data_IF_868607235623
#
_entry.id   IF_868607235623
#
_cell.length_a   1.000
_cell.length_b   1.000
_cell.length_c   1.000
_cell.angle_alpha   90.00
_cell.angle_beta   90.00
_cell.angle_gamma   90.00
#
_symmetry.space_group_name_H-M   'P 1'
#
loop_
_entity.id
_entity.type
_entity.pdbx_description
1 polymer ?
#
# COMPACT_ATOMS: atom_id res chain seq x y z
N UNK A 1 6.20 15.83 19.33
CA UNK A 1 7.45 16.07 18.45
C UNK A 1 6.86 15.40 17.29
N UNK A 2 6.69 15.65 16.19
CA UNK A 2 6.49 15.05 14.92
C UNK A 2 7.32 14.38 14.67
N UNK A 3 7.31 12.90 14.19
CA UNK A 3 7.63 11.74 13.93
C UNK A 3 8.39 12.05 11.98
N UNK A 4 9.70 12.59 12.09
CA UNK A 4 10.21 12.68 10.70
C UNK A 4 11.15 11.49 10.41
N UNK A 5 10.06 10.34 10.24
CA UNK A 5 10.54 9.03 9.80
C UNK A 5 10.30 8.65 7.91
N UNK A 6 11.41 7.84 7.59
CA UNK A 6 10.69 7.47 6.33
C UNK A 6 9.74 6.30 6.46
N UNK A 7 8.75 6.36 5.20
CA UNK A 7 7.46 5.97 5.08
C UNK A 7 8.28 4.67 4.00
N UNK A 8 7.60 3.52 4.48
CA UNK A 8 7.21 2.51 3.22
C UNK A 8 6.11 2.55 2.58
N UNK A 9 6.15 2.62 0.81
CA UNK A 9 4.62 2.11 0.16
C UNK A 9 4.95 0.48 -0.01
N UNK A 10 3.43 0.09 -0.03
CA UNK A 10 3.67 -0.95 0.46
C UNK A 10 1.92 -1.66 -0.17
N UNK A 11 2.07 -2.54 -1.63
CA UNK A 11 1.06 -3.11 -2.46
C UNK A 11 0.99 -4.54 -1.80
N UNK A 12 -0.62 -4.44 -1.01
CA UNK A 12 -0.59 -5.94 -1.07
C UNK A 12 -1.84 -6.48 -2.42
N UNK A 13 -1.14 -7.56 -2.99
CA UNK A 13 -1.57 -8.76 -4.25
C UNK A 13 -2.24 -9.57 -3.48
N UNK A 14 -3.69 -9.94 -4.20
CA UNK A 14 -4.55 -10.88 -3.74
C UNK A 14 -5.53 -10.69 -2.85
N UNK A 15 -5.60 -9.43 -1.74
CA UNK A 15 -6.40 -9.66 -1.25
C UNK A 15 -8.13 -9.82 -0.88
N UNK A 16 -8.89 -9.57 -2.62
CA UNK A 16 -9.89 -9.98 -2.84
C UNK A 16 -10.20 -11.50 -2.76
N UNK A 17 -9.40 -12.51 -2.53
CA UNK A 17 -9.55 -13.72 -2.44
C UNK A 17 -9.37 -14.27 -0.60
N UNK A 18 -8.83 -12.90 -0.10
CA UNK A 18 -9.10 -13.17 1.74
C UNK A 18 -10.24 -12.97 2.03
N UNK A 19 -10.51 -11.56 2.10
CA UNK A 19 -12.04 -11.03 2.61
C UNK A 19 -12.16 -10.06 1.39
N UNK A 20 -13.25 -10.30 0.56
CA UNK A 20 -14.16 -8.82 -0.06
C UNK A 20 -14.93 -8.54 1.14
N UNK A 21 -15.05 -6.53 0.89
CA UNK A 21 -15.61 -6.18 2.17
C UNK A 21 -17.19 -6.30 1.87
N UNK A 22 -17.46 -7.33 1.15
CA UNK A 22 -19.25 -7.05 0.23
C UNK A 22 -19.39 -8.65 0.64
N UNK A 23 -18.69 -9.48 1.37
CA UNK A 23 -19.48 -10.97 1.09
C UNK A 23 -18.86 -11.88 1.91
N UNK A 24 -19.33 -13.06 2.37
CA UNK A 24 -19.18 -14.17 3.44
C UNK A 24 -18.05 -14.28 3.37
N UNK A 25 -17.44 -14.46 4.34
CA UNK A 25 -16.08 -14.95 4.79
C UNK A 25 -15.83 -16.89 4.06
N UNK A 26 -15.55 -16.86 3.41
CA UNK A 26 -15.22 -18.31 2.71
C UNK A 26 -13.56 -18.97 3.64
N UNK A 27 -14.51 -20.20 4.38
CA UNK A 27 -13.21 -20.65 5.16
C UNK A 27 -12.55 -21.49 4.61
N UNK A 28 -12.68 -22.10 3.15
CA UNK A 28 -11.33 -22.62 2.52
C UNK A 28 -10.75 -21.53 1.36
N UNK A 29 -11.29 -20.34 1.20
CA UNK A 29 -10.63 -19.24 0.35
C UNK A 29 -9.21 -18.41 1.67
N UNK A 30 -9.52 -18.57 2.25
CA UNK A 30 -8.49 -18.43 3.37
C UNK A 30 -6.93 -19.03 3.07
N UNK A 31 -6.76 -20.11 2.65
CA UNK A 31 -5.57 -20.21 2.27
C UNK A 31 -5.34 -19.92 1.10
N UNK A 32 -5.37 -19.06 0.30
CA UNK A 32 -4.78 -18.16 -0.78
C UNK A 32 -3.59 -17.09 -0.72
N UNK A 33 -2.66 -17.20 -1.50
CA UNK A 33 -1.33 -16.83 -1.65
C UNK A 33 -1.83 -15.01 -1.28
N UNK A 34 -1.01 -14.88 -0.88
CA UNK A 34 -1.46 -13.25 -0.49
C UNK A 34 0.19 -12.84 -0.76
N UNK A 35 0.25 -11.51 -1.67
CA UNK A 35 1.58 -11.51 -1.71
C UNK A 35 1.75 -9.84 -1.38
N UNK A 36 3.05 -9.23 -0.62
CA UNK A 36 3.21 -8.21 -0.54
C UNK A 36 4.24 -7.57 -0.76
N UNK A 37 4.37 -6.63 -1.72
CA UNK A 37 5.41 -5.59 -2.42
C UNK A 37 5.26 -4.77 -2.02
N UNK A 38 7.04 -4.49 -1.12
CA UNK A 38 7.52 -3.26 -0.59
C UNK A 38 8.00 -2.35 -2.24
N UNK A 39 7.93 -1.22 -1.82
CA UNK A 39 8.45 -0.37 -2.56
C UNK A 39 9.71 0.57 -1.55
N UNK A 40 10.80 1.16 -2.19
CA UNK A 40 11.95 2.05 -1.26
C UNK A 40 11.28 2.55 -0.56
N UNK A 41 11.93 3.07 0.54
CA UNK A 41 11.71 3.71 1.33
C UNK A 41 11.35 5.41 0.90
N UNK A 42 10.44 6.17 1.54
CA UNK A 42 10.65 7.95 0.88
C UNK A 42 10.78 8.32 2.02
N UNK A 43 11.87 9.21 2.18
CA UNK A 43 12.48 10.07 3.16
C UNK A 43 11.62 11.14 3.03
N UNK A 44 11.44 11.61 4.55
CA UNK A 44 11.04 12.93 5.24
C UNK A 44 11.34 14.73 4.37
N UNK A 45 12.32 14.38 3.75
CA UNK A 45 12.56 15.46 2.42
C UNK A 45 11.32 15.64 1.72
N UNK A 46 11.00 14.10 0.75
CA UNK A 46 10.37 14.21 -0.23
C UNK A 46 9.03 14.35 0.02
N UNK A 47 8.08 14.10 1.04
CA UNK A 47 6.74 14.32 1.11
C UNK A 47 6.34 15.27 2.32
N UNK A 48 7.15 15.62 3.32
CA UNK A 48 6.98 17.09 4.04
C UNK A 48 6.77 18.21 2.94
N UNK A 49 7.29 18.08 2.24
CA UNK A 49 7.17 19.96 1.43
C UNK A 49 5.56 19.09 0.89
N UNK A 50 5.07 18.41 0.77
CA UNK A 50 3.42 18.12 0.24
C UNK A 50 2.66 17.84 0.79
N UNK A 51 1.65 19.03 0.48
CA UNK A 51 0.45 19.43 1.33
C UNK A 51 -1.08 18.29 1.24
N UNK A 52 -1.12 18.51 2.55
CA UNK A 52 -2.15 17.19 3.27
C UNK A 52 -2.87 16.62 2.12
N UNK A 53 -3.69 17.73 1.22
CA UNK A 53 -5.01 17.68 -0.20
C UNK A 53 -3.62 16.76 -0.97
N UNK A 54 -2.65 17.03 -1.35
CA UNK A 54 -1.88 16.33 -2.24
C UNK A 54 -0.96 14.87 -1.69
N UNK A 55 -0.93 15.03 -0.33
CA UNK A 55 -0.09 13.68 0.04
C UNK A 55 -0.50 12.18 -0.27
N UNK A 56 -2.25 11.93 -0.25
CA UNK A 56 -2.38 10.82 -0.43
C UNK A 56 -2.65 10.38 -2.44
N UNK A 57 -2.36 11.28 -3.53
CA UNK A 57 -1.81 11.45 -4.42
C UNK A 57 -0.72 11.19 -4.94
N UNK A 58 0.30 11.39 -4.28
CA UNK A 58 1.64 11.56 -4.75
C UNK A 58 1.97 9.59 -3.74
N UNK A 59 1.20 9.69 -2.49
CA UNK A 59 1.29 7.96 -2.00
C UNK A 59 0.69 7.16 -3.00
N UNK A 60 -0.50 7.02 -3.80
CA UNK A 60 -0.90 6.23 -4.70
C UNK A 60 -0.22 6.04 -5.59
N UNK A 61 0.65 7.11 -6.23
CA UNK A 61 1.41 6.81 -7.34
C UNK A 61 3.09 6.24 -7.09
N UNK A 62 3.44 6.72 -5.78
CA UNK A 62 4.39 5.27 -4.72
C UNK A 62 4.08 3.90 -5.08
N UNK A 63 2.97 3.83 -4.40
CA UNK A 63 2.42 2.70 -4.86
C UNK A 63 2.05 1.63 -6.11
N UNK A 64 1.36 2.61 -6.68
CA UNK A 64 1.25 1.65 -8.55
C UNK A 64 2.19 2.15 -8.96
N UNK A 65 3.93 2.13 -8.68
CA UNK A 65 4.64 1.81 -9.38
C UNK A 65 5.43 0.45 -8.80
N UNK A 66 5.39 0.39 -7.87
CA UNK A 66 5.47 -1.32 -7.52
C UNK A 66 4.53 -2.04 -7.61
N UNK A 67 3.43 -1.79 -8.33
CA UNK A 67 2.32 -2.91 -8.48
C UNK A 67 3.44 -4.12 -9.59
N UNK A 68 2.89 -5.23 -9.71
CA UNK A 68 3.74 -5.87 -10.59
C UNK A 68 2.82 -5.60 -12.12
N UNK A 69 3.51 -4.98 -13.24
CA UNK A 69 3.30 -5.38 -14.65
C UNK A 69 2.91 -6.69 -14.82
N UNK A 70 1.87 -7.18 -14.23
CA UNK A 70 1.03 -8.48 -15.30
C UNK A 70 0.45 -8.54 -16.44
#
# INVERSE_FOLDING_TARGET
>A
QEAKVPIVPVFIENMQFVSTKTGRFHPVAGWRKVEVHYGPPIEPADYLPISRREFSGFVREQISAIRPTG
#
